data_IF_493238191709
#
_entry.id   IF_493238191709
#
_cell.length_a   1.000
_cell.length_b   1.000
_cell.length_c   1.000
_cell.angle_alpha   90.00
_cell.angle_beta   90.00
_cell.angle_gamma   90.00
#
_symmetry.space_group_name_H-M   'P 1'
#
loop_
_entity.id
_entity.type
_entity.pdbx_description
1 polymer ?
#
# COMPACT_ATOMS: atom_id res chain seq x y z
N UNK A 1 32.04 -1.39 25.76
CA UNK A 1 31.25 -2.26 25.03
C UNK A 1 29.65 -1.63 24.80
N UNK A 2 29.97 -1.20 23.22
CA UNK A 2 28.76 -0.58 22.76
C UNK A 2 27.45 -1.64 22.56
N UNK A 3 26.08 -1.91 23.43
CA UNK A 3 25.45 -2.38 23.32
C UNK A 3 24.15 -1.92 21.83
N UNK A 4 24.93 -2.51 20.88
CA UNK A 4 23.87 -2.69 19.59
C UNK A 4 22.44 -3.10 19.82
N UNK A 5 21.68 -2.02 20.25
CA UNK A 5 19.97 -2.58 20.24
C UNK A 5 19.55 -2.51 18.95
N UNK A 6 19.75 -4.13 18.69
CA UNK A 6 18.75 -4.32 17.12
C UNK A 6 17.12 -3.89 17.69
N UNK A 7 16.62 -2.64 17.68
CA UNK A 7 15.46 -2.53 17.31
C UNK A 7 14.49 -3.41 16.52
N UNK A 8 13.75 -3.95 17.56
CA UNK A 8 12.73 -5.33 16.99
C UNK A 8 12.33 -5.20 15.47
N UNK A 9 12.48 -6.32 14.82
CA UNK A 9 11.36 -6.81 13.99
C UNK A 9 10.04 -7.04 14.63
N UNK A 10 8.86 -6.44 15.04
CA UNK A 10 8.39 -7.17 15.37
C UNK A 10 7.08 -7.92 14.15
N UNK A 11 7.13 -9.31 14.13
CA UNK A 11 6.75 -9.99 13.40
C UNK A 11 5.19 -9.94 13.23
N UNK A 12 5.01 -8.65 12.86
CA UNK A 12 3.66 -8.30 12.74
C UNK A 12 3.14 -8.71 11.02
N UNK A 13 3.51 -9.98 10.74
CA UNK A 13 2.36 -10.33 9.50
C UNK A 13 1.25 -10.15 8.77
N UNK A 14 0.53 -8.99 9.22
CA UNK A 14 -0.91 -8.73 9.40
C UNK A 14 -0.90 -7.10 9.81
N UNK A 15 0.46 -6.23 10.11
CA UNK A 15 0.64 -4.55 10.05
C UNK A 15 0.15 -4.33 8.80
N UNK A 16 -0.58 -3.36 9.07
CA UNK A 16 -0.78 -2.44 8.15
C UNK A 16 0.23 -2.14 7.30
N UNK A 17 0.08 -1.45 5.72
CA UNK A 17 1.29 -1.17 5.03
C UNK A 17 1.95 -0.37 5.78
N UNK A 18 3.13 -0.37 6.10
CA UNK A 18 3.73 1.30 6.49
C UNK A 18 4.77 1.27 5.84
N UNK A 19 4.67 2.66 4.96
CA UNK A 19 5.57 3.40 3.95
C UNK A 19 6.81 3.52 4.39
N UNK A 20 8.12 2.97 4.97
CA UNK A 20 9.07 3.24 5.32
C UNK A 20 9.67 3.96 4.14
N UNK A 21 10.26 5.29 4.35
CA UNK A 21 10.94 6.20 3.61
C UNK A 21 12.12 5.77 2.93
N UNK A 22 12.79 4.81 4.03
CA UNK A 22 14.16 4.42 3.65
C UNK A 22 14.10 3.03 2.65
N UNK A 23 13.30 2.13 2.93
CA UNK A 23 13.12 1.15 2.08
C UNK A 23 12.87 1.44 0.43
N UNK A 24 13.95 0.43 0.27
CA UNK A 24 14.40 0.96 -1.25
C UNK A 24 12.91 0.44 -2.01
N UNK A 25 12.28 -0.06 -2.12
CA UNK A 25 10.90 -0.59 -2.41
C UNK A 25 9.68 0.14 -2.23
N UNK A 26 9.54 0.93 -0.99
CA UNK A 26 8.58 1.49 -0.78
C UNK A 26 8.94 2.60 -1.21
N UNK A 27 10.09 3.48 -1.45
CA UNK A 27 10.45 5.01 -2.06
C UNK A 27 8.99 5.10 -3.02
N UNK A 28 8.48 4.17 -3.70
CA UNK A 28 7.89 4.76 -4.96
C UNK A 28 6.94 5.07 -4.42
N UNK A 29 6.22 4.83 -3.50
CA UNK A 29 5.11 4.85 -2.62
C UNK A 29 5.11 5.92 -1.06
N UNK A 30 6.46 6.38 -1.18
CA UNK A 30 7.22 7.21 0.10
C UNK A 30 6.75 8.94 -0.50
N UNK A 31 6.32 8.96 -1.48
CA UNK A 31 6.29 10.67 -1.52
C UNK A 31 4.84 11.04 -0.52
N UNK A 32 5.59 12.15 -0.25
CA UNK A 32 5.16 12.88 1.13
C UNK A 32 3.45 13.23 1.28
N UNK A 33 2.56 12.71 1.95
CA UNK A 33 0.99 12.85 1.85
C UNK A 33 1.41 14.33 1.92
N UNK A 34 0.85 14.73 0.41
CA UNK A 34 0.01 16.51 -0.59
C UNK A 34 1.05 16.13 -1.38
N UNK A 35 1.98 15.85 -1.83
CA UNK A 35 2.14 15.55 -3.53
C UNK A 35 1.10 15.50 -4.52
N UNK A 36 0.40 15.41 -4.32
CA UNK A 36 -1.14 15.32 -5.87
C UNK A 36 -0.98 14.12 -6.48
N UNK A 37 -2.48 13.49 -5.74
CA UNK A 37 -3.10 12.92 -6.42
C UNK A 37 -2.42 11.26 -6.97
N UNK A 38 -1.30 11.29 -6.24
CA UNK A 38 -0.68 10.16 -6.16
C UNK A 38 -0.81 8.84 -6.45
N UNK A 39 -0.89 7.93 -6.96
CA UNK A 39 -1.38 6.32 -6.58
C UNK A 39 -0.11 5.31 -7.01
N UNK A 40 0.11 4.25 -6.04
CA UNK A 40 1.40 3.57 -6.45
C UNK A 40 1.07 2.56 -5.83
N UNK A 41 1.50 0.95 -6.19
CA UNK A 41 1.77 0.20 -5.78
C UNK A 41 2.78 -0.78 -5.68
N UNK A 42 3.41 -1.70 -4.71
CA UNK A 42 4.32 -2.29 -4.36
C UNK A 42 4.07 -3.81 -4.26
N UNK A 43 4.66 -4.85 -5.22
CA UNK A 43 4.30 -5.91 -5.08
C UNK A 43 5.09 -6.77 -4.69
N UNK A 44 4.97 -7.99 -3.41
CA UNK A 44 5.79 -8.73 -2.93
C UNK A 44 6.01 -8.21 -1.71
N UNK A 45 5.44 -7.55 -1.04
CA UNK A 45 5.16 -6.63 0.27
C UNK A 45 5.28 -7.56 1.77
N UNK A 46 5.84 -7.81 2.27
CA UNK A 46 5.82 -9.25 3.32
C UNK A 46 4.83 -8.84 4.76
N UNK A 47 5.05 -7.75 4.48
CA UNK A 47 3.64 -7.10 5.48
C UNK A 47 1.83 -7.05 5.41
N UNK A 48 1.95 -7.36 3.95
CA UNK A 48 0.67 -7.64 3.25
C UNK A 48 0.10 -9.08 2.98
N UNK A 49 -0.85 -9.63 3.85
CA UNK A 49 -1.10 -10.98 3.55
C UNK A 49 -1.13 -11.06 2.25
N UNK A 50 -1.79 -10.01 1.64
CA UNK A 50 -1.92 -10.39 -0.32
C UNK A 50 -0.78 -10.23 -0.73
N UNK A 51 -0.21 -9.90 -0.12
CA UNK A 51 1.74 -9.93 -0.57
C UNK A 51 1.69 -8.13 -1.68
N UNK A 52 0.65 -7.27 -1.28
CA UNK A 52 0.60 -5.98 -2.54
C UNK A 52 0.04 -4.96 -1.41
N UNK A 53 1.13 -4.08 -1.48
CA UNK A 53 1.08 -2.40 -0.71
C UNK A 53 0.37 -1.79 -1.87
N UNK A 54 -0.52 -1.00 -1.70
CA UNK A 54 -0.89 0.35 -2.23
C UNK A 54 -0.95 1.47 -1.96
N UNK A 55 -1.00 2.60 -2.12
CA UNK A 55 -1.53 3.88 -1.97
C UNK A 55 -2.59 4.67 -2.84
N UNK A 56 -3.27 4.92 -2.68
CA UNK A 56 -4.87 5.54 -3.90
C UNK A 56 -5.16 7.10 -3.61
N UNK A 57 -4.40 8.01 -4.71
CA UNK A 57 -4.57 9.12 -4.74
C UNK A 57 -4.46 10.12 -3.49
N UNK A 58 -2.84 9.49 -3.11
CA UNK A 58 -2.65 10.75 -1.81
C UNK A 58 -3.43 10.49 -0.56
N UNK A 59 -4.45 8.91 -0.66
CA UNK A 59 -4.23 8.41 0.59
C UNK A 59 -3.64 7.66 1.61
N UNK A 60 -3.64 7.23 2.95
CA UNK A 60 -2.43 6.23 3.06
C UNK A 60 -2.20 5.45 2.57
N UNK A 61 -0.85 4.64 2.96
CA UNK A 61 -0.56 3.09 2.16
C UNK A 61 -1.92 2.56 3.18
N UNK A 62 -2.03 0.84 2.40
CA UNK A 62 -2.70 -0.19 3.00
C UNK A 62 -2.28 -0.94 1.95
N UNK A 63 -2.95 -2.52 2.79
CA UNK A 63 -2.74 -3.74 2.15
C UNK A 63 -4.28 -3.92 0.77
N UNK A 64 -3.58 -4.38 -0.27
CA UNK A 64 -4.55 -4.45 -1.33
C UNK A 64 -4.29 -6.11 -1.97
N UNK A 65 -5.46 -6.26 -2.91
CA UNK A 65 -5.23 -7.26 -4.04
C UNK A 65 -5.88 -6.39 -5.18
N UNK A 66 -5.45 -7.46 -6.34
CA UNK A 66 -5.88 -7.33 -7.85
C UNK A 66 -7.45 -7.67 -7.72
N UNK A 67 -8.24 -6.67 -8.49
CA UNK A 67 -9.64 -7.18 -8.66
C UNK A 67 -9.60 -7.26 -10.52
N UNK A 68 -10.77 -7.63 -10.56
CA UNK A 68 -11.50 -7.22 -11.41
C UNK A 68 -12.70 -6.50 -11.88
N UNK A 69 -13.37 -7.08 -10.73
CA UNK A 69 -14.77 -6.25 -10.33
C UNK A 69 -14.77 -5.60 -9.34
N UNK A 70 -15.56 -4.56 -8.51
CA UNK A 70 -16.32 -3.94 -7.57
C UNK A 70 -16.47 -5.35 -6.34
N UNK A 71 -16.99 -5.97 -6.92
CA UNK A 71 -17.62 -7.68 -5.83
C UNK A 71 -16.50 -8.35 -5.42
N UNK A 72 -15.44 -8.38 -6.30
CA UNK A 72 -14.18 -8.71 -5.22
C UNK A 72 -13.84 -7.46 -4.34
N UNK A 73 -14.15 -6.88 -4.22
CA UNK A 73 -13.52 -5.64 -2.80
C UNK A 73 -14.60 -6.04 -1.85
N UNK A 74 -13.98 -6.60 -0.21
CA UNK A 74 -14.80 -6.86 0.30
C UNK A 74 -15.36 -5.68 1.17
N UNK A 75 -14.77 -4.25 0.98
CA UNK A 75 -15.86 -3.41 1.37
C UNK A 75 -14.72 -1.82 0.74
N UNK A 76 -15.00 -1.87 -0.70
CA UNK A 76 -14.58 -0.86 -1.47
C UNK A 76 -14.69 -1.21 -2.98
N UNK A 77 -13.99 -0.42 -3.66
CA UNK A 77 -13.81 -0.64 -5.08
C UNK A 77 -12.82 -0.87 -5.97
N UNK A 78 -12.93 -1.20 -6.97
CA UNK A 78 -12.01 -2.11 -8.09
C UNK A 78 -11.35 -1.04 -9.00
N UNK A 79 -10.50 0.20 -8.17
CA UNK A 79 -9.49 1.14 -9.07
C UNK A 79 -8.09 0.64 -9.78
N UNK A 80 -8.31 1.06 -10.44
CA UNK A 80 -6.63 1.35 -11.76
C UNK A 80 -6.14 2.47 -10.94
N UNK A 81 -4.70 2.47 -9.97
CA UNK A 81 -3.80 3.22 -10.34
C UNK A 81 -3.23 3.57 -11.14
N UNK A 82 -2.56 3.25 -11.79
CA UNK A 82 -1.72 3.81 -13.08
C UNK A 82 -3.18 3.97 -14.35
N UNK A 83 -2.91 5.17 -14.83
CA UNK A 83 -4.32 5.33 -15.53
C UNK A 83 -3.14 4.44 -17.13
N UNK A 84 -4.60 3.33 -17.36
CA UNK A 84 -4.37 2.62 -18.39
C UNK A 84 -3.48 1.16 -18.67
N UNK A 85 -3.11 1.35 -16.92
CA UNK A 85 -2.24 -0.23 -16.89
C UNK A 85 -2.89 -1.46 -16.89
N UNK A 86 -4.58 -1.11 -17.42
CA UNK A 86 -5.18 -2.31 -17.42
C UNK A 86 -5.31 -3.45 -16.20
N UNK A 87 -4.51 -2.98 -15.13
CA UNK A 87 -4.80 -3.56 -13.91
C UNK A 87 -5.07 -2.93 -12.50
N UNK A 88 -6.25 -3.31 -11.94
CA UNK A 88 -6.68 -2.80 -10.85
C UNK A 88 -6.86 -3.44 -9.74
N UNK A 89 -6.44 -2.28 -8.68
CA UNK A 89 -6.61 -3.04 -7.18
C UNK A 89 -7.95 -2.58 -5.97
N UNK A 90 -8.21 -3.24 -5.27
CA UNK A 90 -9.48 -3.03 -4.60
C UNK A 90 -8.71 -1.81 -3.70
N UNK A 91 -9.34 -0.86 -3.76
CA UNK A 91 -9.38 0.62 -2.87
C UNK A 91 -10.94 0.50 -1.95
N UNK A 92 -10.36 0.29 -0.30
CA UNK A 92 -11.39 0.44 0.24
C UNK A 92 -11.89 1.99 0.40
N UNK A 93 -13.48 2.14 0.52
CA UNK A 93 -13.84 3.21 0.95
C UNK A 93 -13.81 4.12 1.84
N UNK A 94 -13.15 3.94 3.02
CA UNK A 94 -12.49 4.94 3.76
C UNK A 94 -11.07 5.59 3.36
N UNK A 95 -10.64 5.21 2.29
CA UNK A 95 -9.13 5.22 1.44
C UNK A 95 -9.63 6.06 0.38
N UNK A 96 -10.48 6.31 -0.53
CA UNK A 96 -11.10 7.12 -1.02
C UNK A 96 -11.16 8.69 -1.21
N UNK A 97 -10.35 9.32 -1.90
CA UNK A 97 -10.77 10.74 -1.75
C UNK A 97 -12.17 11.45 -1.79
N UNK A 98 -12.25 12.22 -0.68
CA UNK A 98 -13.84 12.58 -1.01
C UNK A 98 -14.36 13.55 -2.48
#
# INVERSE_FOLDING_TARGET
MSLYLFSGCTDDLYAACTIDPEDPFMQQCAAPSGSARTSCVVEQQLQCETRICGKYQGSTAFCTIECSADSECADGVCREFVFQSGVRYCVENAKLPE
#
